data_IF_038098619793
#
_entry.id   IF_038098619793
#
_cell.length_a   1.000
_cell.length_b   1.000
_cell.length_c   1.000
_cell.angle_alpha   90.00
_cell.angle_beta   90.00
_cell.angle_gamma   90.00
#
_symmetry.space_group_name_H-M   'P 1'
#
loop_
_entity.id
_entity.type
_entity.pdbx_description
1 polymer ?
#
# COMPACT_ATOMS: atom_id res chain seq x y z
N UNK A 1 -20.19 -9.68 13.57
CA UNK A 1 -19.49 -10.45 12.11
C UNK A 1 -18.28 -9.36 11.74
N UNK A 2 -17.70 -10.00 11.83
CA UNK A 2 -16.35 -9.56 11.47
C UNK A 2 -15.60 -10.20 9.65
N UNK A 3 -15.59 -9.15 8.89
CA UNK A 3 -14.68 -10.11 7.84
C UNK A 3 -13.37 -9.30 7.23
N UNK A 4 -12.50 -10.07 6.94
CA UNK A 4 -10.86 -9.63 6.89
C UNK A 4 -10.38 -9.74 4.94
N UNK A 5 -10.88 -8.95 4.20
CA UNK A 5 -10.54 -8.91 2.61
C UNK A 5 -8.86 -9.03 2.73
N UNK A 6 -8.51 -10.21 1.99
CA UNK A 6 -7.06 -10.36 1.87
C UNK A 6 -6.84 -9.92 0.07
N UNK A 7 -6.31 -8.76 -0.07
CA UNK A 7 -5.95 -8.37 -1.31
C UNK A 7 -4.28 -8.46 -1.87
N UNK A 8 -3.88 -9.92 -1.70
CA UNK A 8 -2.34 -10.47 -2.21
C UNK A 8 -2.30 -10.01 -3.26
N UNK A 9 -2.87 -10.38 -4.41
CA UNK A 9 -3.02 -10.79 -5.44
C UNK A 9 -2.84 -9.79 -6.56
N UNK A 10 -3.20 -8.35 -5.74
CA UNK A 10 -3.67 -7.31 -6.65
C UNK A 10 -2.29 -6.67 -7.36
N UNK A 11 -2.70 -5.61 -8.35
CA UNK A 11 -1.68 -5.35 -8.95
C UNK A 11 -1.32 -4.30 -8.06
N UNK A 12 -0.28 -4.15 -7.72
CA UNK A 12 0.25 -2.69 -6.71
C UNK A 12 0.78 -1.83 -7.63
N UNK A 13 1.06 -1.29 -8.73
CA UNK A 13 1.49 -0.47 -9.80
C UNK A 13 0.14 0.67 -9.76
N UNK A 14 -1.52 -0.24 -9.61
CA UNK A 14 -2.70 0.86 -9.46
C UNK A 14 -3.54 0.80 -8.17
N UNK A 15 -4.18 1.48 -7.88
CA UNK A 15 -4.90 1.77 -6.67
C UNK A 15 -6.15 1.23 -7.39
N UNK A 16 -6.62 0.16 -5.72
CA UNK A 16 -7.79 -0.09 -5.92
C UNK A 16 -8.88 0.86 -6.53
N UNK A 17 -9.92 0.23 -7.13
CA UNK A 17 -11.05 1.18 -7.26
C UNK A 17 -10.89 2.69 -8.73
N UNK A 18 -9.30 2.56 -9.29
CA UNK A 18 -9.21 3.18 -10.32
C UNK A 18 -8.52 2.61 -11.38
N UNK A 19 -9.16 3.13 -12.64
CA UNK A 19 -8.84 2.80 -13.55
C UNK A 19 -9.08 1.37 -14.40
N UNK A 20 -8.12 1.63 -15.83
CA UNK A 20 -9.05 0.08 -15.66
C UNK A 20 -7.57 -0.78 -15.54
N UNK A 21 -7.73 -1.29 -14.48
CA UNK A 21 -6.97 -2.47 -14.10
C UNK A 21 -7.48 -3.88 -14.05
N UNK A 22 -7.94 -4.79 -14.52
CA UNK A 22 -8.78 -6.09 -14.20
C UNK A 22 -8.19 -6.65 -13.06
N UNK A 23 -6.79 -6.85 -12.52
CA UNK A 23 -6.83 -7.74 -11.25
C UNK A 23 -7.34 -6.76 -10.09
N UNK A 24 -7.49 -5.24 -9.87
CA UNK A 24 -7.68 -5.06 -9.51
C UNK A 24 -9.53 -4.22 -9.32
N UNK A 25 -10.14 -4.41 -10.31
CA UNK A 25 -11.26 -4.23 -10.38
C UNK A 25 -12.14 -5.55 -9.96
N UNK A 26 -11.53 -6.84 -9.85
CA UNK A 26 -11.98 -7.85 -9.60
C UNK A 26 -12.16 -7.73 -8.03
N UNK A 27 -10.81 -7.19 -7.10
CA UNK A 27 -10.96 -6.82 -5.72
C UNK A 27 -11.91 -5.63 -5.59
N UNK A 28 -11.72 -4.73 -6.54
CA UNK A 28 -13.05 -3.50 -6.14
C UNK A 28 -14.21 -4.32 -6.19
N UNK A 29 -14.87 -5.11 -6.94
CA UNK A 29 -16.06 -5.58 -6.78
C UNK A 29 -16.27 -6.44 -5.67
N UNK A 30 -15.35 -7.55 -5.27
CA UNK A 30 -15.37 -7.75 -4.15
C UNK A 30 -16.12 -7.04 -2.78
N UNK A 31 -14.25 -6.12 -2.57
CA UNK A 31 -14.66 -4.96 -1.26
C UNK A 31 -16.24 -4.28 -1.27
N UNK A 32 -16.65 -4.06 -2.53
CA UNK A 32 -17.75 -3.47 -3.10
C UNK A 32 -19.16 -4.48 -2.43
N UNK A 33 -19.05 -5.36 -2.80
CA UNK A 33 -19.99 -6.52 -2.27
C UNK A 33 -19.85 -6.63 -0.72
N UNK A 34 -18.87 -7.11 0.17
CA UNK A 34 -18.45 -6.79 1.40
C UNK A 34 -18.97 -6.07 1.73
N UNK A 35 -19.00 -4.62 1.75
CA UNK A 35 -19.40 -2.76 1.98
C UNK A 35 -20.94 -2.84 1.99
N UNK A 36 -21.66 -3.90 1.27
CA UNK A 36 -22.89 -3.87 1.33
C UNK A 36 -23.70 -4.57 2.46
N UNK A 37 -22.58 -5.28 3.27
CA UNK A 37 -23.03 -6.29 3.98
C UNK A 37 -23.04 -5.65 5.44
N UNK A 38 -23.99 -6.23 6.41
CA UNK A 38 -24.25 -5.62 8.02
C UNK A 38 -22.63 -6.51 8.67
N UNK A 39 -21.88 -6.20 8.38
CA UNK A 39 -20.34 -6.80 8.65
C UNK A 39 -19.36 -5.80 9.13
N UNK A 40 -18.00 -5.97 10.03
CA UNK A 40 -16.90 -5.28 10.14
C UNK A 40 -16.04 -5.33 9.27
N UNK A 41 -16.26 -4.49 8.23
CA UNK A 41 -15.04 -4.70 6.78
C UNK A 41 -13.37 -4.37 7.73
N UNK A 42 -12.05 -5.32 7.41
CA UNK A 42 -11.26 -4.87 7.60
C UNK A 42 -10.32 -5.65 6.25
N UNK A 43 -9.28 -4.80 5.91
CA UNK A 43 -8.89 -5.36 4.69
C UNK A 43 -7.42 -5.13 5.05
N UNK A 44 -6.66 -6.56 4.55
CA UNK A 44 -5.28 -7.08 5.05
C UNK A 44 -4.38 -6.69 3.51
N UNK A 45 -3.45 -5.87 3.58
CA UNK A 45 -2.42 -5.22 2.70
C UNK A 45 -1.75 -5.96 2.94
N UNK A 46 -0.68 -5.76 1.35
CA UNK A 46 0.62 -6.60 1.45
C UNK A 46 1.84 -5.55 0.92
N UNK A 47 2.04 -4.17 0.75
CA UNK A 47 3.04 -3.40 0.34
C UNK A 47 3.97 -3.55 0.39
N UNK A 48 4.80 -4.63 1.84
CA UNK A 48 6.06 -5.15 1.73
C UNK A 48 5.76 -6.07 1.80
N UNK A 49 5.42 -7.23 0.86
CA UNK A 49 5.65 -8.31 0.38
C UNK A 49 5.66 -8.55 -1.18
N UNK A 50 6.99 -8.62 -1.64
CA UNK A 50 7.42 -8.89 -2.99
C UNK A 50 8.22 -9.83 -2.78
N UNK A 51 8.67 -10.23 -4.67
CA UNK A 51 9.85 -11.02 -5.00
C UNK A 51 11.20 -10.32 -4.56
N UNK A 52 11.18 -8.93 -4.43
CA UNK A 52 12.71 -8.11 -4.11
C UNK A 52 12.38 -7.59 -2.97
N UNK A 53 12.77 -8.61 -2.01
CA UNK A 53 13.01 -7.93 -0.62
C UNK A 53 13.73 -6.88 0.10
N UNK A 54 14.99 -6.94 -0.67
CA UNK A 54 15.92 -5.79 -0.45
C UNK A 54 15.69 -4.69 -1.36
N UNK A 55 14.51 -4.50 -2.18
CA UNK A 55 14.68 -3.61 -3.02
C UNK A 55 13.56 -2.46 -2.10
N UNK A 56 13.83 -0.81 -2.46
CA UNK A 56 13.24 -0.20 -2.18
C UNK A 56 11.42 -0.16 -2.94
N UNK A 57 10.51 -0.23 -2.33
CA UNK A 57 9.18 0.00 -2.89
C UNK A 57 8.58 1.16 -2.33
N UNK A 58 7.63 1.95 -3.07
CA UNK A 58 7.55 2.76 -2.37
C UNK A 58 6.11 3.28 -3.01
N UNK A 59 4.57 3.32 -2.38
CA UNK A 59 3.57 3.37 -2.79
C UNK A 59 2.63 4.44 -2.20
N UNK A 60 3.08 5.37 -1.85
CA UNK A 60 2.81 6.45 -1.22
C UNK A 60 1.61 7.08 -1.95
N UNK A 61 1.00 7.35 -3.01
CA UNK A 61 0.17 7.84 -3.18
C UNK A 61 -1.23 6.61 -3.55
N UNK A 62 -0.37 5.79 -4.31
CA UNK A 62 -1.43 4.59 -4.95
C UNK A 62 -2.00 3.95 -3.27
N UNK A 63 -0.94 3.77 -2.07
CA UNK A 63 -1.49 3.07 -1.02
C UNK A 63 -2.56 4.29 -0.40
N UNK A 64 -2.22 5.50 -0.38
CA UNK A 64 -3.38 6.74 -0.07
C UNK A 64 -5.24 6.50 -0.56
N UNK A 65 -4.83 6.13 -1.95
CA UNK A 65 -6.22 6.40 -2.75
C UNK A 65 -6.78 5.18 -2.45
N UNK A 66 -5.73 3.70 -2.54
CA UNK A 66 -6.58 2.63 -2.18
C UNK A 66 -6.72 2.58 -0.74
N UNK A 67 -6.77 3.16 0.39
CA UNK A 67 -7.29 3.33 1.34
C UNK A 67 -8.37 4.10 1.56
N UNK A 68 -8.32 5.70 0.53
CA UNK A 68 -9.37 5.89 0.57
C UNK A 68 -10.69 5.63 -0.03
N UNK A 69 -10.52 4.70 -0.93
CA UNK A 69 -11.33 3.20 -1.54
C UNK A 69 -11.96 2.66 -0.64
N UNK A 70 -11.32 1.86 0.16
CA UNK A 70 -11.68 1.19 0.97
C UNK A 70 -12.52 1.58 2.16
N UNK A 71 -12.18 3.01 3.11
CA UNK A 71 -13.12 3.75 3.92
C UNK A 71 -14.26 4.07 3.12
N UNK A 72 -14.41 4.53 1.75
CA UNK A 72 -15.76 4.97 1.14
C UNK A 72 -16.43 3.43 1.27
N UNK A 73 -16.06 2.39 0.91
CA UNK A 73 -16.64 1.15 1.16
C UNK A 73 -17.48 0.38 2.62
N UNK A 74 -16.71 1.48 3.76
CA UNK A 74 -17.21 1.19 4.93
C UNK A 74 -16.01 0.42 5.87
N UNK A 75 -15.13 0.23 5.23
CA UNK A 75 -14.04 -0.59 5.34
C UNK A 75 -13.53 0.45 7.02
N UNK A 76 -13.55 -0.40 8.31
CA UNK A 76 -13.61 0.05 9.74
C UNK A 76 -11.80 -0.09 10.06
N UNK A 77 -11.25 -0.95 9.65
CA UNK A 77 -9.84 -1.27 9.65
C UNK A 77 -8.85 -1.95 8.67
N UNK A 78 -7.48 -1.34 8.68
CA UNK A 78 -6.87 -1.78 7.93
C UNK A 78 -5.87 -2.79 8.57
N UNK A 79 -5.07 -3.70 7.91
CA UNK A 79 -4.09 -4.20 8.63
C UNK A 79 -3.08 -4.15 7.72
N UNK A 80 -1.75 -4.67 7.60
CA UNK A 80 -0.49 -4.46 6.90
C UNK A 80 0.63 -5.87 7.21
N UNK A 81 0.92 -6.78 6.24
CA UNK A 81 1.18 -8.09 6.73
C UNK A 81 2.92 -7.26 6.32
N UNK A 82 4.09 -7.55 7.06
CA UNK A 82 5.16 -7.19 7.40
C UNK A 82 5.97 -8.90 7.13
N UNK A 83 6.62 -8.88 6.20
CA UNK A 83 8.10 -9.89 6.17
C UNK A 83 8.81 -9.16 7.08
N UNK A 84 9.61 -9.82 7.74
CA UNK A 84 10.84 -9.43 8.49
C UNK A 84 11.65 -9.19 7.11
N UNK A 85 12.74 -8.03 6.96
CA UNK A 85 13.56 -7.62 6.12
C UNK A 85 14.51 -7.30 6.19
N UNK A 86 15.93 -7.39 6.08
CA UNK A 86 17.02 -6.70 6.35
C UNK A 86 16.96 -5.20 5.82
N UNK A 87 16.47 -4.76 5.23
CA UNK A 87 16.31 -3.65 4.47
C UNK A 87 15.04 -2.74 5.28
N UNK A 88 14.42 -2.74 6.42
CA UNK A 88 14.03 -2.09 7.25
C UNK A 88 13.58 -0.40 6.81
N UNK A 89 15.21 -0.03 6.75
CA UNK A 89 14.89 1.38 6.59
C UNK A 89 14.49 2.08 5.24
N UNK A 90 14.53 1.41 3.96
CA UNK A 90 13.79 1.89 3.10
C UNK A 90 12.17 1.70 2.73
N UNK A 91 11.83 0.73 3.38
CA UNK A 91 10.38 0.70 3.31
C UNK A 91 9.70 1.15 4.78
N UNK A 92 10.44 2.03 5.61
CA UNK A 92 9.60 2.60 6.58
C UNK A 92 8.65 3.34 6.83
N UNK A 93 9.19 4.38 5.32
CA UNK A 93 8.02 4.95 5.01
C UNK A 93 6.86 4.31 4.61
N UNK A 94 6.63 3.55 3.65
CA UNK A 94 5.09 2.69 3.72
C UNK A 94 4.36 2.71 4.65
N UNK A 95 5.23 1.82 5.97
CA UNK A 95 4.53 2.01 7.17
C UNK A 95 3.98 2.75 7.98
N UNK A 96 5.14 4.03 7.82
CA UNK A 96 4.39 5.12 8.28
C UNK A 96 2.57 5.48 7.98
N UNK A 97 3.19 5.27 6.84
CA UNK A 97 1.59 6.23 5.89
C UNK A 97 1.14 5.33 5.62
N UNK A 98 1.17 4.07 5.91
CA UNK A 98 -0.02 3.20 6.70
C UNK A 98 -0.87 3.62 7.39
N UNK A 99 0.08 3.87 8.91
CA UNK A 99 -0.09 3.81 9.64
C UNK A 99 -1.15 5.32 10.29
N UNK A 100 -0.64 6.40 9.61
CA UNK A 100 -1.10 7.71 9.11
C UNK A 100 -2.36 7.73 9.03
N UNK A 101 -2.73 6.99 7.67
CA UNK A 101 -4.25 6.81 7.03
C UNK A 101 -4.91 5.59 7.72
N UNK A 102 -4.64 4.63 8.59
CA UNK A 102 -5.42 4.01 9.12
C UNK A 102 -5.76 5.16 10.60
N UNK A 103 -5.20 6.01 10.74
CA UNK A 103 -5.66 6.86 12.29
C UNK A 103 -6.48 8.23 11.52
N UNK A 104 -5.99 9.06 10.34
CA UNK A 104 -6.38 10.16 9.67
C UNK A 104 -6.65 9.65 8.19
N UNK A 105 -7.42 9.21 7.34
CA UNK A 105 -7.38 9.22 5.96
C UNK A 105 -7.61 10.37 5.09
N UNK A 106 -7.76 11.45 5.58
CA UNK A 106 -8.04 12.75 5.02
C UNK A 106 -6.47 13.56 5.45
N UNK A 107 -5.25 13.18 6.34
CA UNK A 107 -3.78 13.46 6.21
C UNK A 107 -3.40 13.84 4.68
N UNK A 108 -3.44 14.70 4.98
CA UNK A 108 -2.50 16.02 3.29
C UNK A 108 -0.90 15.05 3.51
N UNK A 109 -1.10 13.54 2.45
CA UNK A 109 0.08 13.15 1.88
C UNK A 109 1.47 14.44 1.78
N UNK A 110 1.46 15.37 1.08
CA UNK A 110 2.87 16.26 0.91
C UNK A 110 3.66 16.89 1.61
N UNK A 111 2.62 16.98 3.32
CA UNK A 111 2.32 18.24 3.69
C UNK A 111 3.50 16.98 5.16
N UNK A 112 2.86 15.64 4.91
CA UNK A 112 3.15 14.88 5.91
C UNK A 112 4.56 14.52 5.41
N UNK A 113 4.52 14.06 4.30
CA UNK A 113 5.92 13.56 3.56
C UNK A 113 7.45 14.83 3.80
N UNK A 114 7.10 16.15 4.01
CA UNK A 114 7.68 17.19 4.13
C UNK A 114 8.33 17.05 5.78
N UNK A 115 7.35 17.02 6.04
CA UNK A 115 7.65 16.68 7.76
C UNK A 115 8.80 15.19 8.08
N UNK A 116 8.05 14.69 7.44
CA UNK A 116 8.69 12.46 7.82
C UNK A 116 10.33 13.09 7.27
N UNK A 117 10.40 13.31 5.82
CA UNK A 117 11.43 13.81 5.41
C UNK A 117 12.61 14.68 6.57
N UNK A 118 12.02 15.96 6.82
CA UNK A 118 12.47 17.17 7.81
C UNK A 118 12.93 16.28 8.87
N UNK A 119 11.94 15.73 9.38
CA UNK A 119 12.46 14.52 10.47
C UNK A 119 13.43 13.81 10.66
N UNK A 120 13.30 12.71 9.45
CA UNK A 120 14.50 11.63 9.28
C UNK A 120 15.63 11.95 9.27
N UNK A 121 15.48 12.62 8.15
CA UNK A 121 17.03 12.90 7.44
C UNK A 121 17.72 14.37 6.76
N UNK A 122 17.07 15.49 7.78
CA UNK A 122 17.74 16.79 8.53
C UNK A 122 17.67 17.23 7.32
N UNK A 123 19.30 17.66 7.38
CA UNK A 123 20.01 18.35 6.09
C UNK A 123 19.94 17.81 4.46
N UNK A 124 19.53 16.87 4.61
CA UNK A 124 19.71 15.51 3.46
C UNK A 124 18.02 15.65 2.78
N UNK A 125 17.28 15.91 3.70
CA UNK A 125 15.79 15.85 4.01
C UNK A 125 14.98 16.06 2.08
N UNK A 126 15.58 17.19 1.23
CA UNK A 126 15.39 17.23 -0.26
C UNK A 126 16.00 16.38 -1.07
N UNK A 127 17.19 16.17 -0.70
CA UNK A 127 17.84 14.40 -1.67
C UNK A 127 17.12 13.31 -1.62
N UNK A 128 16.79 12.97 -0.18
CA UNK A 128 16.04 11.59 0.29
C UNK A 128 14.28 11.54 -0.48
N UNK A 129 14.13 13.08 -0.06
CA UNK A 129 12.42 13.45 -1.22
C UNK A 129 12.52 12.83 -2.54
N UNK A 130 13.75 13.63 -3.49
CA UNK A 130 13.94 13.36 -4.95
C UNK A 130 14.33 11.79 -4.94
N UNK A 131 15.06 11.23 -4.09
CA UNK A 131 14.73 9.83 -4.10
C UNK A 131 13.69 8.67 -4.56
N UNK A 132 13.24 9.13 -3.01
CA UNK A 132 12.49 8.12 -3.43
C UNK A 132 10.72 8.62 -3.80
N UNK A 133 10.86 9.97 -4.61
CA UNK A 133 9.76 10.12 -5.63
C UNK A 133 10.48 9.09 -6.59
N UNK A 134 11.21 9.26 -7.25
CA UNK A 134 12.12 8.36 -8.49
C UNK A 134 12.09 7.27 -8.10
N UNK A 135 12.32 6.35 -6.72
CA UNK A 135 11.67 5.07 -6.68
C UNK A 135 10.48 4.96 -6.72
N UNK A 136 9.57 5.27 -6.08
CA UNK A 136 7.66 5.40 -6.55
C UNK A 136 7.47 5.19 -8.23
N UNK A 137 8.27 6.66 -8.80
CA UNK A 137 7.83 6.97 -9.92
C UNK A 137 8.08 5.37 -10.83
N UNK A 138 9.55 4.86 -10.64
CA UNK A 138 10.05 3.34 -11.02
C UNK A 138 9.20 2.22 -10.56
N UNK A 139 8.77 2.41 -9.74
CA UNK A 139 7.91 1.24 -8.68
C UNK A 139 6.60 1.27 -9.79
N UNK A 140 6.12 2.47 -9.97
CA UNK A 140 4.81 1.98 -10.83
C UNK A 140 4.66 2.40 -12.20
N UNK A 141 6.50 2.25 -12.75
CA UNK A 141 6.65 1.60 -14.09
C UNK A 141 6.64 -0.20 -14.20
N UNK A 142 7.01 -0.87 -13.37
CA UNK A 142 6.92 -2.62 -13.40
C UNK A 142 5.87 -2.90 -13.89
N UNK A 143 5.89 -3.54 -15.24
CA UNK A 143 4.39 -4.26 -15.63
C UNK A 143 4.03 -5.22 -14.69
N UNK A 144 4.69 -5.93 -13.62
CA UNK A 144 3.87 -6.69 -13.15
C UNK A 144 4.77 -7.13 -11.32
N UNK A 145 3.94 -6.32 -10.12
CA UNK A 145 3.85 -6.44 -8.86
C UNK A 145 3.51 -7.34 -8.20
N UNK A 146 3.79 -8.89 -7.92
CA UNK A 146 2.94 -9.53 -7.04
C UNK A 146 3.61 -9.78 -5.52
N UNK A 147 2.78 -9.94 -4.65
CA UNK A 147 3.06 -10.88 -3.46
C UNK A 147 4.16 -12.11 -3.67
N UNK A 148 4.93 -11.85 -2.93
CA UNK A 148 6.10 -12.70 -2.60
C UNK A 148 5.13 -14.15 -2.69
N UNK A 149 4.02 -14.76 -1.80
CA UNK A 149 3.48 -15.52 -1.54
C UNK A 149 3.11 -16.89 -3.12
N UNK A 150 2.84 -15.75 -3.95
CA UNK A 150 2.47 -16.24 -5.57
C UNK A 150 3.51 -16.77 -6.39
N UNK A 151 4.75 -16.74 -5.66
CA UNK A 151 5.59 -17.24 -6.32
C UNK A 151 5.98 -18.55 -6.19
N UNK A 152 5.67 -18.24 -4.24
CA UNK A 152 5.52 -20.00 -3.83
C UNK A 152 4.93 -21.19 -4.09
N UNK A 153 3.49 -20.75 -4.31
CA UNK A 153 2.53 -21.10 -4.75
C UNK A 153 2.83 -22.04 -6.39
N UNK A 154 3.64 -20.69 -7.60
CA UNK A 154 3.27 -21.31 -8.18
C UNK A 154 4.56 -22.36 -8.90
N UNK A 155 4.96 -22.79 -7.89
CA UNK A 155 6.01 -23.61 -7.74
C UNK A 155 6.05 -24.68 -7.48
N UNK A 156 4.74 -25.10 -7.08
CA UNK A 156 3.97 -26.55 -7.24
C UNK A 156 3.09 -26.99 -7.52
#
# INVERSE_FOLDING_TARGET
>A
DFVSACVINRCYRHAIGEGPCEKNEMYAEDLRGWGKQKLCLSVLEYYNVSRHEDMPLVFAHNMQRTQKFCRKLGARAVSYMHSPLANWGFRAQNQVLHALWAWDIDADLDAFLEYYYARRYEVHAGAMREAYDAVEEATLEVAEWRAWFSSILASF
#
